data_IF_634508000745
#
_entry.id   IF_634508000745
#
_cell.length_a   1.000
_cell.length_b   1.000
_cell.length_c   1.000
_cell.angle_alpha   90.00
_cell.angle_beta   90.00
_cell.angle_gamma   90.00
#
_symmetry.space_group_name_H-M   'P 1'
#
loop_
_entity.id
_entity.type
_entity.pdbx_description
1 polymer ?
#
# COMPACT_ATOMS: atom_id res chain seq x y z
N UNK A 1 10.43 -6.62 -12.13
CA UNK A 1 10.34 -5.33 -13.84
C UNK A 1 9.30 -5.46 -14.52
N UNK A 2 8.54 -6.40 -14.74
CA UNK A 2 7.44 -7.11 -15.52
C UNK A 2 5.97 -6.55 -14.96
N UNK A 3 6.09 -6.67 -13.87
CA UNK A 3 4.32 -6.68 -13.11
C UNK A 3 3.81 -5.11 -13.07
N UNK A 4 4.40 -4.02 -13.58
CA UNK A 4 3.76 -3.11 -13.72
C UNK A 4 3.26 -2.33 -14.81
N UNK A 5 3.58 -3.41 -16.01
CA UNK A 5 3.13 -2.90 -17.44
C UNK A 5 1.84 -3.81 -18.19
N UNK A 6 0.93 -2.74 -18.29
CA UNK A 6 -0.36 -3.57 -18.59
C UNK A 6 -0.80 -3.20 -20.25
N UNK A 7 -1.24 -3.59 -21.21
CA UNK A 7 -2.01 -3.42 -22.29
C UNK A 7 -2.22 -1.83 -21.97
N UNK A 8 -2.29 -0.97 -23.08
CA UNK A 8 -3.01 0.25 -22.93
C UNK A 8 -4.53 0.11 -23.30
N UNK A 9 -5.17 0.64 -22.61
CA UNK A 9 -6.58 0.39 -22.57
C UNK A 9 -6.85 1.57 -23.37
N UNK A 10 -6.45 2.40 -23.86
CA UNK A 10 -6.67 3.16 -25.01
C UNK A 10 -6.15 3.33 -26.72
N UNK A 11 -5.60 2.08 -26.70
CA UNK A 11 -5.47 2.18 -28.01
C UNK A 11 -5.57 0.09 -28.37
N UNK A 12 -6.12 -0.35 -28.98
CA UNK A 12 -6.63 -1.28 -29.72
C UNK A 12 -5.59 -2.66 -30.55
N UNK A 13 -4.33 -1.45 -31.04
CA UNK A 13 -4.10 -2.08 -32.46
C UNK A 13 -2.67 -2.38 -32.50
N UNK A 14 -1.79 -2.31 -30.99
CA UNK A 14 -0.28 -2.07 -30.99
C UNK A 14 -0.05 -3.01 -29.75
N UNK A 15 1.69 -3.67 -29.79
CA UNK A 15 1.65 -4.02 -28.14
C UNK A 15 2.30 -2.42 -27.44
N UNK A 16 1.31 -1.58 -27.33
CA UNK A 16 1.66 -0.27 -26.14
C UNK A 16 1.27 -0.67 -24.58
N UNK A 17 2.49 -0.87 -23.95
CA UNK A 17 2.28 -1.21 -22.56
C UNK A 17 3.01 0.17 -22.13
N UNK A 18 1.72 0.01 -20.75
CA UNK A 18 1.79 1.51 -19.88
C UNK A 18 2.15 0.58 -18.54
N UNK A 19 2.69 1.60 -18.02
CA UNK A 19 2.97 1.24 -16.46
C UNK A 19 2.05 1.93 -15.56
N UNK A 20 1.80 1.47 -14.68
CA UNK A 20 0.98 1.45 -13.76
C UNK A 20 2.04 2.02 -12.76
N UNK A 21 1.79 3.62 -12.66
CA UNK A 21 2.94 4.24 -11.33
C UNK A 21 2.29 3.93 -10.21
N UNK A 22 0.84 4.14 -9.62
CA UNK A 22 0.03 4.12 -8.81
C UNK A 22 -0.06 5.04 -8.43
N UNK A 23 0.15 6.58 -8.63
CA UNK A 23 0.22 7.91 -8.47
C UNK A 23 -0.83 8.43 -8.84
N UNK A 24 -1.88 9.39 -8.32
CA UNK A 24 -3.05 9.71 -8.32
C UNK A 24 -3.00 10.96 -8.89
N UNK A 25 -2.76 11.74 -10.18
CA UNK A 25 -3.12 13.19 -11.02
C UNK A 25 -4.04 13.72 -11.51
N UNK A 26 -4.45 14.83 -12.07
CA UNK A 26 -5.46 15.39 -12.47
C UNK A 26 -4.56 16.19 -13.13
N UNK A 27 -5.22 16.47 -14.75
CA UNK A 27 -5.11 17.82 -15.76
C UNK A 27 -5.69 19.17 -15.08
N UNK A 28 -4.78 20.30 -14.94
CA UNK A 28 -5.24 21.23 -15.03
C UNK A 28 -5.86 22.21 -15.70
N UNK A 29 -6.43 23.31 -16.33
CA UNK A 29 -6.89 23.75 -16.92
C UNK A 29 -5.79 24.62 -18.43
N UNK A 30 -4.49 24.55 -18.31
CA UNK A 30 -3.71 24.51 -19.19
C UNK A 30 -2.93 23.38 -19.22
N UNK A 31 -3.30 22.39 -19.11
CA UNK A 31 -2.48 20.99 -19.14
C UNK A 31 -1.43 20.51 -18.47
N UNK A 32 -1.54 20.96 -17.18
CA UNK A 32 0.16 20.98 -16.64
C UNK A 32 -0.60 19.43 -15.94
N UNK A 33 -0.03 18.43 -15.77
CA UNK A 33 -0.30 17.27 -14.64
C UNK A 33 0.07 17.41 -13.04
N UNK A 34 -1.18 18.04 -12.47
CA UNK A 34 -1.06 18.13 -10.90
C UNK A 34 -1.23 16.70 -9.84
N UNK A 35 0.03 16.20 -9.38
CA UNK A 35 0.07 15.36 -8.56
C UNK A 35 -0.58 15.38 -7.43
N UNK A 36 -1.68 14.79 -7.36
CA UNK A 36 -2.64 14.66 -5.98
C UNK A 36 -2.28 13.75 -4.93
N UNK A 37 -1.38 12.69 -4.74
CA UNK A 37 -0.75 11.55 -4.42
C UNK A 37 -0.64 9.73 -4.83
N UNK A 38 -0.87 9.11 -3.77
CA UNK A 38 -0.97 7.57 -4.01
C UNK A 38 -2.16 7.42 -4.64
N UNK A 39 -2.75 6.36 -5.40
CA UNK A 39 -3.99 5.60 -5.45
C UNK A 39 -3.82 4.16 -4.47
N UNK A 40 -2.23 3.76 -4.08
CA UNK A 40 -1.97 2.78 -3.31
C UNK A 40 -1.57 3.65 -1.51
N UNK A 41 -1.80 2.38 -0.23
CA UNK A 41 -1.57 2.63 0.59
C UNK A 41 -0.31 3.04 1.43
N UNK A 42 0.25 3.29 0.43
CA UNK A 42 2.12 3.66 0.62
C UNK A 42 2.02 4.66 1.54
N UNK A 43 2.91 4.66 2.50
CA UNK A 43 3.06 5.76 3.57
C UNK A 43 4.68 5.65 3.92
N UNK A 44 5.07 7.20 4.79
CA UNK A 44 5.90 7.35 4.95
C UNK A 44 6.28 6.98 6.56
N UNK A 45 7.06 6.08 7.66
CA UNK A 45 6.87 5.58 8.51
C UNK A 45 8.36 5.81 8.85
N UNK A 46 8.87 7.25 9.71
CA UNK A 46 10.02 6.98 10.07
C UNK A 46 11.14 7.75 8.88
N UNK A 47 10.94 8.37 7.90
CA UNK A 47 11.76 8.61 6.34
C UNK A 47 11.99 7.24 5.48
N UNK A 48 11.02 5.91 6.21
CA UNK A 48 11.16 5.00 5.12
C UNK A 48 9.54 4.76 4.41
N UNK A 49 10.25 4.72 3.52
CA UNK A 49 8.75 4.10 2.52
C UNK A 49 8.31 2.62 2.81
N UNK A 50 7.19 2.44 3.22
CA UNK A 50 6.37 1.56 3.75
C UNK A 50 5.36 1.34 2.89
N UNK A 51 4.95 -0.01 2.13
CA UNK A 51 4.17 -0.81 1.83
C UNK A 51 3.00 -1.42 2.36
N UNK A 52 2.12 -0.88 2.86
CA UNK A 52 0.83 -1.00 3.99
C UNK A 52 0.46 -2.40 3.27
N UNK A 53 0.19 -2.98 2.21
CA UNK A 53 -0.34 -4.00 1.20
C UNK A 53 0.47 -4.96 1.80
N UNK A 54 1.47 -5.34 1.77
CA UNK A 54 2.49 -6.14 2.12
C UNK A 54 2.34 -6.70 3.28
N UNK A 55 2.29 -5.70 4.10
CA UNK A 55 2.39 -6.01 6.10
C UNK A 55 0.94 -6.43 6.17
N UNK A 56 -0.28 -5.88 5.96
CA UNK A 56 -1.21 -6.22 5.63
C UNK A 56 -2.14 -7.71 4.86
N UNK A 57 -1.19 -8.24 3.91
CA UNK A 57 -1.21 -9.47 3.29
C UNK A 57 -0.45 -10.90 4.25
N UNK A 58 0.50 -10.44 4.45
CA UNK A 58 1.10 -11.14 5.81
C UNK A 58 0.56 -11.68 7.75
N UNK A 59 -0.29 -10.14 7.40
CA UNK A 59 -0.89 -10.55 8.43
C UNK A 59 -2.07 -11.62 7.81
N UNK A 60 -2.99 -11.13 6.55
CA UNK A 60 -4.18 -12.22 6.35
C UNK A 60 -3.80 -13.47 6.17
N UNK A 61 -2.76 -13.71 5.72
CA UNK A 61 -1.78 -15.07 6.17
C UNK A 61 -1.73 -16.06 7.33
N UNK A 62 -1.72 -15.60 8.33
CA UNK A 62 -2.18 -16.09 9.81
C UNK A 62 -3.07 -16.82 9.73
N UNK A 63 -3.22 -18.03 10.29
CA UNK A 63 -4.25 -18.52 10.83
C UNK A 63 -5.76 -17.82 11.47
N UNK A 64 -6.94 -17.70 11.18
CA UNK A 64 -7.87 -17.29 12.03
C UNK A 64 -7.78 -15.71 11.49
N UNK A 65 -6.95 -15.16 11.22
CA UNK A 65 -6.97 -13.50 10.71
C UNK A 65 -8.06 -13.31 9.72
N UNK A 66 -9.19 -12.56 9.96
CA UNK A 66 -10.14 -12.53 8.81
C UNK A 66 -9.69 -11.20 8.12
N UNK A 67 -10.26 -10.31 9.11
CA UNK A 67 -9.32 -8.96 8.02
C UNK A 67 -8.42 -8.28 8.90
N UNK A 68 -7.74 -7.11 8.44
CA UNK A 68 -6.82 -6.75 8.42
C UNK A 68 -6.85 -5.52 7.75
N UNK A 69 -6.44 -4.06 8.79
CA UNK A 69 -6.64 -2.48 8.61
C UNK A 69 -5.63 -1.73 9.38
N UNK A 70 -4.89 -1.00 8.55
CA UNK A 70 -3.77 -0.38 9.10
C UNK A 70 -3.58 1.26 8.74
N UNK A 71 -3.37 1.72 10.41
CA UNK A 71 -3.42 3.19 10.11
C UNK A 71 -2.28 4.08 10.07
N UNK A 72 -1.82 4.47 9.82
CA UNK A 72 -0.82 5.56 10.25
C UNK A 72 -1.55 6.34 11.46
N UNK A 73 -0.66 6.30 12.77
CA UNK A 73 -0.81 7.27 13.34
C UNK A 73 -0.20 8.58 13.95
N UNK A 74 -0.31 9.69 13.78
CA UNK A 74 0.80 10.51 13.84
C UNK A 74 0.29 11.24 15.46
N UNK A 75 1.54 10.60 15.69
CA UNK A 75 1.89 10.99 17.71
C UNK A 75 2.64 12.73 18.01
N UNK A 76 2.58 13.35 18.47
CA UNK A 76 3.80 14.28 19.22
C UNK A 76 5.43 13.65 19.10
N UNK A 77 5.35 12.52 19.78
CA UNK A 77 6.50 12.00 20.10
C UNK A 77 7.15 11.20 18.95
N UNK A 78 6.57 10.61 18.39
CA UNK A 78 6.85 9.74 17.10
C UNK A 78 5.36 8.69 16.06
N UNK A 79 5.56 8.97 14.93
CA UNK A 79 4.62 8.45 14.00
C UNK A 79 4.84 6.59 14.40
N UNK A 80 3.55 6.53 14.47
CA UNK A 80 3.40 5.18 14.58
C UNK A 80 2.36 4.47 13.29
N UNK A 81 2.40 3.00 13.62
CA UNK A 81 1.85 2.34 12.67
C UNK A 81 0.36 0.84 13.46
N UNK A 82 -0.58 1.61 13.65
CA UNK A 82 -1.22 1.10 13.83
C UNK A 82 -2.05 -0.38 13.33
N UNK A 83 -2.04 -1.53 13.63
CA UNK A 83 -2.95 -2.77 13.67
C UNK A 83 -4.00 -3.04 14.13
N UNK A 84 -5.52 -3.24 13.50
CA UNK A 84 -6.50 -3.54 13.57
C UNK A 84 -6.50 -4.94 13.13
N UNK A 85 -6.76 -6.49 13.30
CA UNK A 85 -7.71 -7.07 12.94
C UNK A 85 -8.66 -7.87 13.36
N UNK A 86 -9.36 -8.64 12.51
CA UNK A 86 -10.50 -9.51 13.26
C UNK A 86 -10.24 -10.98 13.06
N UNK A 87 -10.17 -11.71 14.41
CA UNK A 87 -9.93 -13.43 13.75
C UNK A 87 -9.19 -13.66 15.57
N UNK A 88 -8.78 -15.05 15.21
CA UNK A 88 -8.27 -15.52 16.40
C UNK A 88 -7.01 -14.24 17.11
N UNK A 89 -7.00 -13.99 18.33
CA UNK A 89 -6.16 -13.48 19.48
C UNK A 89 -4.56 -13.72 19.01
N UNK A 90 -3.46 -12.86 18.67
CA UNK A 90 -2.25 -13.05 18.88
C UNK A 90 -1.87 -12.45 19.21
N UNK A 91 -0.77 -12.67 20.96
CA UNK A 91 -0.27 -11.38 21.39
C UNK A 91 1.13 -10.62 20.26
N UNK A 92 0.99 -9.85 20.97
CA UNK A 92 1.83 -8.39 20.14
C UNK A 92 3.00 -9.23 20.10
N UNK A 93 3.58 -9.50 20.82
CA UNK A 93 5.23 -10.33 20.42
C UNK A 93 5.07 -11.90 19.58
N UNK A 94 4.13 -12.32 20.13
CA UNK A 94 4.18 -13.34 18.85
C UNK A 94 3.64 -13.01 17.30
N UNK A 95 3.21 -12.30 17.07
CA UNK A 95 2.98 -11.27 15.93
C UNK A 95 4.23 -10.63 15.18
N UNK A 96 5.05 -9.98 16.26
CA UNK A 96 6.06 -9.34 15.87
C UNK A 96 7.26 -10.88 15.28
N UNK A 97 7.20 -11.82 15.99
CA UNK A 97 8.13 -13.14 15.56
C UNK A 97 7.39 -13.84 13.96
N UNK A 98 6.17 -13.89 14.26
CA UNK A 98 5.69 -14.08 13.01
C UNK A 98 6.18 -13.31 11.69
N UNK A 99 5.79 -12.06 11.84
CA UNK A 99 5.76 -11.02 10.61
C UNK A 99 7.38 -10.54 10.64
N UNK A 100 7.98 -11.43 10.97
CA UNK A 100 9.56 -11.14 10.88
C UNK A 100 10.78 -11.55 10.10
N UNK A 101 9.68 -13.00 9.95
CA UNK A 101 10.17 -13.87 8.54
C UNK A 101 9.60 -13.48 7.15
#
# INVERSE_FOLDING_TARGET
>A
TAKLLVQNPLVSDREDLVCRTGDLGRYDNDGNLEILGRIDDQIKLHGVRVELDGIRSSLLNLEGVGQVELVLHNDASADSLLCYYSGTEYGSGELRLLLSA
#
